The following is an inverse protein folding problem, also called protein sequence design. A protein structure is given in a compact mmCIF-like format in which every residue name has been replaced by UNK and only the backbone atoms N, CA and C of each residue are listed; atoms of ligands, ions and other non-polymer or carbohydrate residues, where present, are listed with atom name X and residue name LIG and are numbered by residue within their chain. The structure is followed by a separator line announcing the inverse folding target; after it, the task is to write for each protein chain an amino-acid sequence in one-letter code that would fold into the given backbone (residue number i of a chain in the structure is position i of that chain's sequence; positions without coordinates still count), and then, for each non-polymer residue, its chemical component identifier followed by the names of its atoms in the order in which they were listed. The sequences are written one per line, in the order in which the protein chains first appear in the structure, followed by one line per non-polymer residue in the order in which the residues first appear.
data_IF_630312560198
#
_entry.id   IF_630312560198
#
_cell.length_a   1.000
_cell.length_b   1.000
_cell.length_c   1.000
_cell.angle_alpha   90.00
_cell.angle_beta   90.00
_cell.angle_gamma   90.00
#
_symmetry.space_group_name_H-M   'P 1'
#
loop_
_entity.id
_entity.type
_entity.pdbx_description
1 polymer ?
#
# COMPACT_ATOMS: atom_id res chain seq x y z
N UNK A 1 -1.26 0.52 -16.30
CA UNK A 1 -0.93 1.81 -15.50
C UNK A 1 -1.27 0.94 -14.10
N UNK A 2 -2.10 0.23 -13.30
CA UNK A 2 -2.39 -0.64 -12.25
C UNK A 2 -0.98 -0.43 -11.54
N UNK A 3 -0.01 -0.71 -12.13
CA UNK A 3 1.30 -1.67 -11.73
C UNK A 3 2.34 -0.54 -11.31
N UNK A 4 2.23 0.60 -11.88
CA UNK A 4 2.83 1.26 -11.59
C UNK A 4 2.11 2.60 -10.28
N UNK A 5 1.08 2.41 -10.35
CA UNK A 5 0.15 2.89 -8.76
C UNK A 5 0.44 2.04 -7.77
N UNK A 6 0.08 0.74 -7.52
CA UNK A 6 1.10 -0.57 -6.76
C UNK A 6 2.34 -0.32 -6.33
N UNK A 7 3.22 -0.14 -7.23
CA UNK A 7 4.64 0.58 -6.67
C UNK A 7 4.47 1.50 -6.33
N UNK A 8 3.65 2.45 -6.65
CA UNK A 8 4.01 3.84 -5.80
C UNK A 8 3.39 4.04 -4.34
N UNK A 9 2.61 3.01 -4.49
CA UNK A 9 1.45 3.06 -2.92
C UNK A 9 2.53 1.99 -2.39
N UNK A 10 2.81 0.79 -3.02
CA UNK A 10 4.15 0.01 -1.82
C UNK A 10 5.51 1.17 -1.42
N UNK A 11 5.65 1.86 -2.16
CA UNK A 11 6.88 2.97 -1.86
C UNK A 11 6.21 3.59 -0.87
N UNK A 12 5.36 4.69 -0.37
CA UNK A 12 4.88 4.99 -0.04
C UNK A 12 4.24 4.59 1.77
N UNK A 13 3.68 3.09 1.76
CA UNK A 13 3.62 2.32 2.12
C UNK A 13 4.77 2.42 3.76
N UNK A 14 6.46 2.74 3.01
CA UNK A 14 7.78 1.94 3.32
C UNK A 14 8.25 3.37 3.48
N UNK A 15 8.20 4.32 3.05
CA UNK A 15 8.97 5.46 3.42
C UNK A 15 8.42 6.71 3.98
N UNK A 16 6.82 6.57 3.98
CA UNK A 16 6.56 7.63 5.22
C UNK A 16 7.01 6.84 6.36
N UNK A 17 7.58 8.03 7.42
CA UNK A 17 8.21 7.58 8.29
C UNK A 17 7.27 8.55 9.31
N UNK A 18 6.25 8.96 9.47
CA UNK A 18 5.65 9.65 10.57
C UNK A 18 4.72 8.62 10.69
N UNK A 19 3.91 8.13 10.43
CA UNK A 19 3.21 7.15 10.81
C UNK A 19 1.96 6.93 11.08
N UNK A 20 1.61 8.65 10.40
CA UNK A 20 0.27 8.93 10.37
C UNK A 20 -0.61 8.76 9.79
N UNK A 21 0.20 7.88 8.36
CA UNK A 21 -0.71 7.37 7.31
C UNK A 21 -1.22 5.70 7.78
N UNK A 22 -2.54 5.71 7.13
CA UNK A 22 -2.82 4.11 6.89
C UNK A 22 -2.84 3.89 5.80
N UNK A 23 -2.89 2.47 5.76
CA UNK A 23 -3.32 1.64 4.20
C UNK A 23 -4.29 2.65 3.39
N UNK A 24 -5.43 2.99 4.53
CA UNK A 24 -6.35 3.63 3.20
C UNK A 24 -6.35 4.60 2.67
N UNK A 25 -5.12 5.70 3.49
CA UNK A 25 -4.98 6.77 2.94
C UNK A 25 -4.39 6.83 1.97
N UNK A 26 -2.74 5.79 1.79
CA UNK A 26 -2.37 5.37 1.02
C UNK A 26 -2.98 5.05 -0.53
N UNK A 27 -4.29 4.22 0.00
CA UNK A 27 -4.84 3.37 -1.06
C UNK A 27 -5.38 4.52 -1.77
N UNK A 28 -6.27 5.56 -1.00
CA UNK A 28 -6.74 6.87 -2.06
C UNK A 28 -6.12 7.63 -2.77
N UNK A 29 -4.70 8.29 -2.52
CA UNK A 29 -3.76 8.77 -2.49
C UNK A 29 -3.59 8.08 -4.03
N UNK A 30 -3.64 6.89 -4.06
CA UNK A 30 -3.02 6.19 -5.44
C UNK A 30 -3.99 6.22 -6.37
N UNK A 31 -5.58 6.56 -6.45
CA UNK A 31 -6.45 6.56 -6.69
C UNK A 31 -7.27 4.89 -6.29
N UNK A 32 -7.04 4.24 -5.53
CA UNK A 32 -7.65 2.82 -5.25
C UNK A 32 -8.66 3.16 -4.44
N UNK A 33 -10.10 3.04 -5.18
CA UNK A 33 -11.47 3.23 -4.22
C UNK A 33 -12.11 1.98 -3.73
N UNK A 34 -11.25 0.88 -4.67
CA UNK A 34 -11.67 -0.61 -4.12
C UNK A 34 -10.11 -1.47 -2.68
N UNK A 35 -10.47 -1.23 -1.78
CA UNK A 35 -9.12 -1.63 -0.82
C UNK A 35 -9.66 -2.99 -0.77
N UNK A 36 -10.36 -4.00 -0.88
CA UNK A 36 -10.13 -5.27 -1.53
C UNK A 36 -9.58 -5.45 -2.23
N UNK A 37 -10.27 -5.30 -3.23
CA UNK A 37 -9.34 -5.39 -4.68
C UNK A 37 -8.18 -4.74 -4.72
N UNK A 38 -7.88 -3.70 -4.37
CA UNK A 38 -6.27 -2.91 -3.91
C UNK A 38 -5.05 -3.71 -3.32
N UNK A 39 -5.98 -4.55 -1.95
CA UNK A 39 -5.49 -5.44 -0.97
C UNK A 39 -4.73 -6.70 -1.98
N UNK A 40 -5.67 -7.49 -2.70
CA UNK A 40 -6.30 -8.80 -3.17
C UNK A 40 -4.71 -8.59 -4.29
N UNK A 41 -4.68 -7.30 -5.05
CA UNK A 41 -3.83 -7.27 -6.48
C UNK A 41 -2.28 -6.59 -5.76
N UNK A 42 -2.46 -6.38 -4.53
CA UNK A 42 -1.10 -5.61 -3.80
C UNK A 42 -0.21 -6.96 -3.61
N UNK A 43 -1.03 -7.69 -2.80
CA UNK A 43 -1.05 -9.50 -2.45
C UNK A 43 -0.18 -10.26 -3.78
N UNK A 44 -1.07 -10.16 -4.40
CA UNK A 44 -0.33 -11.05 -5.94
C UNK A 44 0.50 -10.50 -6.21
N UNK A 45 0.86 -9.21 -6.86
CA UNK A 45 2.27 -8.85 -7.40
C UNK A 45 3.12 -8.88 -6.20
N UNK A 46 3.55 -8.66 -4.53
CA UNK A 46 4.73 -8.54 -3.88
C UNK A 46 4.47 -9.75 -2.67
N UNK A 47 3.25 -10.45 -2.81
CA UNK A 47 4.02 -11.85 -1.79
C UNK A 47 3.49 -11.28 -0.64
N UNK A 48 3.11 -9.91 -0.42
CA UNK A 48 2.71 -10.16 1.08
C UNK A 48 1.84 -8.89 0.96
N UNK A 49 0.51 -8.78 2.30
CA UNK A 49 -0.82 -7.28 2.39
C UNK A 49 -0.22 -5.65 2.70
N UNK A 50 -0.59 -4.98 1.97
CA UNK A 50 -0.63 -3.67 2.36
C UNK A 50 -0.05 -3.53 3.74
N UNK A 51 -0.78 -3.84 4.24
CA UNK A 51 -0.81 -4.11 5.99
C UNK A 51 0.51 -4.39 6.37
N UNK A 52 0.90 -5.79 5.94
CA UNK A 52 2.33 -6.24 6.12
C UNK A 52 3.12 -5.38 5.82
N UNK A 53 3.23 -4.46 5.14
CA UNK A 53 4.14 -3.63 4.63
C UNK A 53 4.09 -2.40 5.44
N UNK A 54 3.29 -2.05 5.99
CA UNK A 54 3.32 -0.94 6.68
C UNK A 54 3.62 -1.43 7.90
N UNK A 55 3.29 -2.48 8.87
CA UNK A 55 3.64 -2.83 9.70
C UNK A 55 4.77 -3.29 10.04
N UNK A 56 5.27 -3.32 8.48
CA UNK A 56 7.25 -4.16 8.94
C UNK A 56 7.96 -2.96 9.24
N UNK A 57 7.03 -2.01 8.55
CA UNK A 57 7.71 -0.72 9.25
C UNK A 57 7.78 -0.22 10.69
N UNK A 58 7.10 -0.78 11.67
CA UNK A 58 7.08 -0.56 13.14
C UNK A 58 7.85 -1.21 13.93
N UNK A 59 9.07 -2.37 13.19
CA UNK A 59 9.79 -3.30 13.46
C UNK A 59 11.53 -2.65 12.87
#
# INVERSE_FOLDING_TARGET
MRIIRLNGARRHLREDLTGCRTVQDVAADWEFWHFSQFSSDYRKLFGQSPSESLRRRMY
#
